data_IF_381720809503
#
_entry.id   IF_381720809503
#
_cell.length_a   1.000
_cell.length_b   1.000
_cell.length_c   1.000
_cell.angle_alpha   90.00
_cell.angle_beta   90.00
_cell.angle_gamma   90.00
#
_symmetry.space_group_name_H-M   'P 1'
#
loop_
_entity.id
_entity.type
_entity.pdbx_description
1 polymer ?
#
# COMPACT_ATOMS: atom_id res chain seq x y z
N UNK A 1 -11.02 10.96 23.85
CA UNK A 1 -12.20 10.63 23.80
C UNK A 1 -13.36 11.73 23.40
N UNK A 2 -12.65 12.50 24.23
CA UNK A 2 -13.31 14.34 24.01
C UNK A 2 -13.90 14.68 22.93
N UNK A 3 -12.38 14.50 22.23
CA UNK A 3 -11.61 15.31 21.11
C UNK A 3 -12.73 14.44 19.63
N UNK A 4 -11.99 13.26 20.02
CA UNK A 4 -13.16 12.31 18.70
C UNK A 4 -14.33 12.89 18.69
N UNK A 5 -15.22 12.84 20.03
CA UNK A 5 -16.08 13.30 20.08
C UNK A 5 -16.82 14.41 19.70
N UNK A 6 -16.18 15.76 19.77
CA UNK A 6 -16.34 16.63 18.57
C UNK A 6 -16.02 16.84 17.52
N UNK A 7 -15.14 16.29 17.23
CA UNK A 7 -14.43 15.83 15.42
C UNK A 7 -15.75 15.25 14.60
N UNK A 8 -16.60 14.18 15.36
CA UNK A 8 -17.74 13.51 14.87
C UNK A 8 -18.90 14.50 14.92
N UNK A 9 -19.04 15.23 16.03
CA UNK A 9 -20.43 16.48 15.90
C UNK A 9 -20.47 17.60 14.76
N UNK A 10 -19.01 17.49 14.54
CA UNK A 10 -18.61 18.86 13.48
C UNK A 10 -18.74 17.97 12.00
N UNK A 11 -18.35 16.31 11.81
CA UNK A 11 -18.42 16.54 10.73
C UNK A 11 -19.99 16.17 10.35
N UNK A 12 -20.87 15.60 11.21
CA UNK A 12 -21.94 15.38 11.48
C UNK A 12 -22.64 16.52 10.80
N UNK A 13 -22.59 17.81 11.71
CA UNK A 13 -22.72 19.40 11.13
C UNK A 13 -22.62 19.72 9.51
N UNK A 14 -21.01 19.16 9.16
CA UNK A 14 -21.14 19.63 7.76
C UNK A 14 -21.61 18.78 6.80
N UNK A 15 -22.06 17.61 7.04
CA UNK A 15 -23.50 16.64 6.31
C UNK A 15 -24.76 17.14 6.23
N UNK A 16 -24.98 17.25 7.54
CA UNK A 16 -26.37 18.18 7.58
C UNK A 16 -26.43 19.41 6.78
N UNK A 17 -25.24 20.60 6.77
CA UNK A 17 -25.02 21.52 6.02
C UNK A 17 -25.23 21.53 4.66
N UNK A 18 -24.59 20.20 4.39
CA UNK A 18 -24.53 19.80 2.51
C UNK A 18 -25.51 18.52 2.18
N UNK A 19 -26.66 18.93 2.82
CA UNK A 19 -27.85 18.14 2.76
C UNK A 19 -27.48 16.45 2.55
N UNK A 20 -26.15 16.14 2.74
CA UNK A 20 -25.70 14.65 2.95
C UNK A 20 -26.74 13.51 3.83
N UNK A 21 -26.76 12.70 3.47
CA UNK A 21 -27.49 11.67 4.50
C UNK A 21 -27.01 10.73 4.30
N UNK A 22 -26.22 9.90 5.72
CA UNK A 22 -25.65 9.09 6.73
C UNK A 22 -26.31 7.75 6.51
N UNK A 23 -26.00 6.60 6.27
CA UNK A 23 -25.77 5.15 6.07
C UNK A 23 -25.86 4.26 7.41
N UNK A 24 -26.49 4.77 8.97
CA UNK A 24 -26.51 4.31 10.29
C UNK A 24 -25.33 3.05 10.53
N UNK A 25 -26.18 2.58 9.71
CA UNK A 25 -26.09 0.56 9.34
C UNK A 25 -24.45 0.58 8.90
N UNK A 26 -24.00 1.32 8.03
CA UNK A 26 -22.84 1.15 7.65
C UNK A 26 -21.70 1.85 8.24
N UNK A 27 -22.06 2.21 9.47
CA UNK A 27 -21.33 3.61 10.27
C UNK A 27 -20.63 2.54 11.08
N UNK A 28 -19.64 2.56 11.58
CA UNK A 28 -18.14 2.08 12.84
C UNK A 28 -17.50 2.90 13.23
N UNK A 29 -18.27 3.57 14.42
CA UNK A 29 -18.16 4.46 15.69
C UNK A 29 -17.10 3.51 16.47
N UNK A 30 -16.04 4.20 17.23
CA UNK A 30 -15.41 3.72 18.61
C UNK A 30 -14.68 2.86 18.16
N UNK A 31 -14.37 2.35 17.29
CA UNK A 31 -13.13 0.94 17.10
C UNK A 31 -11.60 0.98 17.22
N UNK A 32 -11.58 0.09 17.39
CA UNK A 32 -10.20 0.23 17.67
C UNK A 32 -9.33 -0.22 16.33
N UNK A 33 -9.66 -0.51 15.65
CA UNK A 33 -9.10 -0.62 14.12
C UNK A 33 -10.66 -0.87 13.15
N UNK A 34 -10.11 -0.28 11.78
CA UNK A 34 -11.04 -0.02 10.70
C UNK A 34 -10.66 -0.42 9.72
N UNK A 35 -11.61 -0.97 8.75
CA UNK A 35 -11.03 -1.43 7.39
C UNK A 35 -11.35 -0.35 6.35
N UNK A 36 -10.74 0.44 6.07
CA UNK A 36 -10.73 1.51 5.24
C UNK A 36 -9.68 1.35 3.63
N UNK A 37 -10.75 1.61 2.84
CA UNK A 37 -9.82 1.32 0.97
C UNK A 37 -8.90 0.27 1.32
N UNK A 38 -9.22 -0.72 1.41
CA UNK A 38 -8.31 -1.90 1.18
C UNK A 38 -7.15 -2.24 2.34
N UNK A 39 -7.01 -1.46 3.30
CA UNK A 39 -6.09 -1.43 4.37
C UNK A 39 -6.99 -1.51 5.92
N UNK A 40 -6.50 -2.14 7.16
CA UNK A 40 -6.56 -2.04 8.21
C UNK A 40 -5.93 -0.83 8.71
N UNK A 41 -7.04 -0.13 9.57
CA UNK A 41 -6.07 0.82 10.32
C UNK A 41 -6.65 1.18 11.42
N UNK A 42 -5.62 1.19 12.42
CA UNK A 42 -6.11 1.74 13.88
C UNK A 42 -4.96 1.17 15.14
N UNK A 43 -4.84 1.37 16.06
CA UNK A 43 -3.71 1.91 17.23
C UNK A 43 -2.28 1.82 16.62
N UNK A 44 -2.18 3.72 15.74
CA UNK A 44 -1.01 4.08 15.42
C UNK A 44 -0.42 3.35 14.37
N UNK A 45 -1.11 1.94 13.58
CA UNK A 45 -0.89 1.18 12.53
C UNK A 45 -1.51 1.43 11.05
N UNK A 46 -1.13 0.93 10.22
CA UNK A 46 -1.40 0.52 8.77
C UNK A 46 -1.08 -1.06 8.56
N UNK A 47 -2.02 -1.09 7.99
CA UNK A 47 -1.32 -2.87 7.48
C UNK A 47 -2.52 -3.47 6.80
N UNK A 48 -2.21 -4.19 5.20
CA UNK A 48 -3.27 -4.51 4.28
C UNK A 48 -4.11 -5.40 4.68
N UNK A 49 -5.29 -5.71 3.92
CA UNK A 49 -6.14 -6.56 4.49
C UNK A 49 -5.29 -8.31 4.12
N UNK A 50 -5.71 -8.98 5.18
CA UNK A 50 -5.19 -10.29 4.95
C UNK A 50 -5.49 -11.05 3.66
N UNK A 51 -7.17 -11.13 4.01
CA UNK A 51 -7.57 -12.07 2.85
C UNK A 51 -7.17 -11.08 1.30
N UNK A 52 -6.99 -10.19 1.02
CA UNK A 52 -6.65 -9.05 -0.26
C UNK A 52 -4.84 -9.84 -0.77
N UNK A 53 -4.30 -9.88 0.54
CA UNK A 53 -2.88 -10.34 0.49
C UNK A 53 -2.84 -11.88 -0.05
N UNK A 54 -3.53 -12.80 0.48
CA UNK A 54 -3.81 -14.08 0.31
C UNK A 54 -4.26 -14.35 -1.16
N UNK A 55 -4.87 -13.41 -1.34
CA UNK A 55 -5.83 -13.09 -2.75
C UNK A 55 -4.42 -12.93 -3.85
N UNK A 56 -3.46 -12.41 -3.80
CA UNK A 56 -2.10 -11.90 -4.62
C UNK A 56 -1.37 -13.48 -4.77
N UNK A 57 -1.32 -13.78 -3.17
CA UNK A 57 -0.23 -14.99 -2.84
C UNK A 57 -0.55 -16.26 -3.53
N UNK A 58 -2.22 -16.51 -3.31
CA UNK A 58 -2.81 -17.70 -4.39
C UNK A 58 -3.15 -17.21 -5.96
N UNK A 59 -2.64 -15.75 -6.59
CA UNK A 59 -2.84 -15.72 -8.05
C UNK A 59 -1.75 -16.45 -8.69
N UNK A 60 -2.52 -17.31 -9.51
CA UNK A 60 -1.64 -18.12 -10.62
C UNK A 60 -0.76 -17.20 -11.78
N UNK A 61 0.39 -18.01 -12.22
CA UNK A 61 1.20 -17.32 -13.03
C UNK A 61 0.32 -16.67 -14.01
N UNK A 62 0.59 -15.62 -14.37
CA UNK A 62 0.22 -15.09 -15.82
C UNK A 62 0.10 -15.96 -16.98
N UNK A 63 -0.65 -15.91 -18.08
CA UNK A 63 -0.57 -16.49 -19.36
C UNK A 63 -0.64 -15.58 -20.62
N UNK A 64 -0.66 -13.91 -20.00
CA UNK A 64 -1.14 -13.29 -21.07
C UNK A 64 -0.76 -11.78 -20.72
N UNK A 65 -1.07 -11.17 -21.37
CA UNK A 65 -0.77 -9.33 -20.86
C UNK A 65 -1.75 -8.94 -20.09
N UNK A 66 -3.13 -9.37 -20.50
CA UNK A 66 -3.67 -8.89 -19.55
C UNK A 66 -4.32 -9.36 -17.96
N UNK A 67 -3.35 -10.82 -17.71
CA UNK A 67 -3.67 -11.14 -16.76
C UNK A 67 -2.38 -10.48 -15.66
N UNK A 68 -1.30 -10.37 -16.38
CA UNK A 68 -0.18 -9.64 -15.68
C UNK A 68 -0.70 -8.39 -15.86
N UNK A 69 -1.06 -7.51 -16.08
CA UNK A 69 -1.85 -6.32 -15.85
C UNK A 69 -2.57 -6.27 -14.57
N UNK A 70 -3.55 -7.38 -14.48
CA UNK A 70 -4.36 -7.83 -13.68
C UNK A 70 -3.58 -8.01 -11.98
N UNK A 71 -2.31 -8.74 -12.20
CA UNK A 71 -1.72 -9.25 -10.94
C UNK A 71 -0.73 -7.89 -10.57
N UNK A 72 -0.50 -7.41 -11.66
CA UNK A 72 0.46 -5.86 -11.34
C UNK A 72 -0.43 -4.56 -10.92
N UNK A 73 -1.64 -4.73 -11.14
CA UNK A 73 -2.70 -3.76 -10.57
C UNK A 73 -3.06 -4.01 -9.34
N UNK A 74 -3.18 -5.61 -8.74
CA UNK A 74 -3.29 -5.59 -7.32
C UNK A 74 -1.77 -5.65 -6.61
N UNK A 75 -0.89 -5.99 -7.03
CA UNK A 75 0.26 -5.74 -6.24
C UNK A 75 0.50 -4.34 -5.93
N UNK A 76 0.51 -3.82 -7.21
CA UNK A 76 0.71 -2.40 -7.18
C UNK A 76 0.17 -1.38 -6.27
N UNK A 77 -1.07 -1.51 -5.75
CA UNK A 77 -2.09 -1.05 -4.64
C UNK A 77 -1.58 -1.04 -3.08
N UNK A 78 -0.56 -2.32 -3.08
CA UNK A 78 0.61 -2.08 -1.92
C UNK A 78 1.65 -1.39 -2.04
N UNK A 79 1.80 -1.03 -3.34
CA UNK A 79 3.44 -0.74 -3.55
C UNK A 79 3.79 -0.31 -2.01
N UNK A 80 3.37 1.05 -1.61
CA UNK A 80 3.74 1.88 -0.69
C UNK A 80 4.01 1.15 0.74
N UNK A 81 3.63 -0.29 1.09
CA UNK A 81 3.91 -1.56 2.20
C UNK A 81 5.65 -1.96 1.30
N UNK A 82 6.08 -1.96 0.44
CA UNK A 82 6.88 -2.56 -0.28
C UNK A 82 8.47 -2.30 -0.48
N UNK A 83 9.15 -2.31 0.20
CA UNK A 83 10.83 -1.89 -0.56
C UNK A 83 11.24 -2.07 -1.85
N UNK A 84 11.73 -1.16 -2.70
CA UNK A 84 12.02 -1.10 -3.98
C UNK A 84 11.29 -2.34 -5.10
N UNK A 85 9.63 -2.07 -4.48
CA UNK A 85 9.00 -2.51 -5.22
C UNK A 85 9.22 -2.35 -6.81
N UNK A 86 9.12 -1.41 -7.42
CA UNK A 86 9.32 -1.14 -8.60
C UNK A 86 10.87 -1.91 -9.58
N UNK A 87 11.85 -2.06 -8.79
CA UNK A 87 12.75 -2.88 -9.09
C UNK A 87 12.71 -4.49 -9.23
N UNK A 88 11.74 -4.68 -8.32
CA UNK A 88 11.39 -5.93 -8.31
C UNK A 88 10.56 -6.94 -8.87
N UNK A 89 9.66 -5.55 -9.78
CA UNK A 89 8.55 -6.06 -10.51
C UNK A 89 8.45 -5.56 -11.60
N UNK A 90 10.10 -5.11 -12.34
CA UNK A 90 10.61 -4.75 -13.75
C UNK A 90 10.94 -5.92 -14.51
N UNK A 91 11.24 -7.18 -14.65
CA UNK A 91 10.93 -7.51 -15.44
C UNK A 91 9.43 -7.94 -15.93
N UNK A 92 8.37 -7.86 -14.74
CA UNK A 92 7.38 -8.12 -15.24
C UNK A 92 6.77 -7.49 -16.26
N UNK A 93 6.83 -5.88 -15.86
CA UNK A 93 6.23 -4.39 -16.38
C UNK A 93 6.98 -4.40 -17.87
N UNK A 94 8.22 -4.91 -18.08
CA UNK A 94 9.24 -5.21 -19.47
C UNK A 94 8.12 -6.03 -20.24
N UNK A 95 7.16 -6.80 -19.91
CA UNK A 95 6.72 -7.91 -20.72
C UNK A 95 4.82 -7.24 -20.86
N UNK A 96 4.77 -5.99 -20.27
CA UNK A 96 3.53 -5.02 -21.18
C UNK A 96 4.29 -4.42 -22.31
N UNK A 97 5.20 -3.89 -22.73
CA UNK A 97 5.66 -3.79 -24.01
C UNK A 97 5.22 -4.14 -25.15
N UNK A 98 4.59 -3.52 -25.70
CA UNK A 98 3.81 -4.16 -27.14
C UNK A 98 4.98 -4.43 -27.81
N UNK A 99 6.21 -4.21 -27.82
CA UNK A 99 7.62 -3.88 -28.78
C UNK A 99 8.21 -5.50 -28.49
N UNK A 100 8.03 -6.01 -27.22
CA UNK A 100 8.28 -7.51 -26.87
C UNK A 100 7.35 -8.28 -26.67
N UNK A 101 7.74 -9.55 -27.23
CA UNK A 101 6.45 -10.93 -27.44
C UNK A 101 6.53 -11.23 -25.73
N UNK A 102 5.45 -11.78 -25.34
CA UNK A 102 5.32 -12.25 -24.29
C UNK A 102 5.28 -13.60 -24.08
N UNK A 103 6.57 -13.45 -23.42
CA UNK A 103 7.28 -14.76 -23.15
C UNK A 103 8.13 -15.01 -21.75
N UNK A 104 7.39 -16.09 -20.83
CA UNK A 104 7.00 -16.11 -19.66
C UNK A 104 8.71 -16.83 -18.99
N UNK A 105 9.82 -15.97 -18.79
CA UNK A 105 10.77 -16.63 -18.57
C UNK A 105 11.14 -17.09 -17.07
N UNK A 106 12.69 -17.18 -16.48
CA UNK A 106 13.04 -17.39 -15.00
C UNK A 106 12.88 -16.20 -14.48
N UNK A 107 13.66 -15.26 -15.33
CA UNK A 107 13.67 -13.88 -14.67
C UNK A 107 12.16 -13.49 -14.50
N UNK A 108 10.64 -13.48 -15.15
CA UNK A 108 9.41 -13.13 -15.06
C UNK A 108 8.96 -13.90 -14.00
N UNK A 109 9.28 -15.33 -13.81
CA UNK A 109 8.87 -15.96 -12.47
C UNK A 109 9.63 -15.98 -10.88
N UNK A 110 10.94 -15.53 -10.94
CA UNK A 110 11.26 -14.97 -9.98
C UNK A 110 10.66 -13.44 -9.56
N UNK A 111 10.65 -13.09 -10.16
CA UNK A 111 10.04 -11.09 -10.10
C UNK A 111 8.57 -11.58 -9.69
N UNK A 112 7.43 -12.76 -10.17
CA UNK A 112 6.56 -12.93 -9.65
C UNK A 112 6.58 -13.61 -8.56
N UNK A 113 7.36 -14.26 -7.91
CA UNK A 113 7.75 -15.03 -6.68
C UNK A 113 7.88 -13.98 -5.80
N UNK A 114 8.85 -13.12 -6.14
CA UNK A 114 9.12 -11.72 -4.83
C UNK A 114 8.17 -10.57 -5.20
N UNK A 115 7.17 -10.83 -6.17
CA UNK A 115 6.58 -9.84 -5.69
C UNK A 115 5.35 -10.43 -4.61
N UNK A 116 5.43 -11.29 -4.59
CA UNK A 116 3.98 -12.16 -3.46
C UNK A 116 4.66 -11.93 -2.50
N UNK A 117 6.38 -12.30 -2.43
CA UNK A 117 6.79 -12.69 -0.83
C UNK A 117 7.18 -11.37 -0.44
N UNK A 118 6.84 -10.33 -1.22
CA UNK A 118 7.01 -8.58 -0.31
C UNK A 118 5.91 -8.42 0.58
N UNK A 119 4.55 -8.49 0.15
CA UNK A 119 3.63 -8.55 0.20
C UNK A 119 3.01 -9.16 1.81
N UNK A 120 3.64 -10.57 1.21
CA UNK A 120 3.25 -11.67 2.41
C UNK A 120 4.02 -11.38 3.81
N UNK A 121 5.21 -10.59 3.50
CA UNK A 121 6.28 -10.15 4.36
C UNK A 121 6.09 -8.69 4.58
N UNK A 122 5.30 -7.94 4.25
CA UNK A 122 5.00 -6.70 3.80
C UNK A 122 5.03 -6.04 5.56
N UNK A 123 5.46 -5.13 5.81
CA UNK A 123 5.88 -3.98 7.30
C UNK A 123 4.56 -4.08 7.61
N UNK A 124 4.11 -3.96 9.06
CA UNK A 124 3.10 -2.99 9.62
C UNK A 124 3.81 -1.49 9.34
N UNK A 125 2.98 -0.97 8.60
CA UNK A 125 3.51 0.81 8.67
C UNK A 125 2.85 1.34 9.82
N UNK A 126 3.61 2.72 10.03
CA UNK A 126 3.23 3.80 11.05
C UNK A 126 1.62 4.63 10.52
N UNK A 127 0.86 4.72 11.56
CA UNK A 127 0.04 5.94 11.38
C UNK A 127 0.62 7.10 11.14
N UNK A 128 0.68 7.78 10.17
CA UNK A 128 1.41 9.24 9.93
C UNK A 128 0.43 9.95 11.44
N UNK A 129 1.44 11.00 11.87
CA UNK A 129 0.98 11.96 13.17
C UNK A 129 1.83 13.08 12.29
N UNK A 130 0.61 14.04 11.74
CA UNK A 130 0.97 15.09 11.15
C UNK A 130 1.50 16.56 11.80
N UNK A 131 1.46 16.16 13.02
CA UNK A 131 2.19 17.05 14.17
C UNK A 131 3.45 16.81 14.49
N UNK A 132 4.18 15.96 13.76
CA UNK A 132 5.44 15.53 14.40
C UNK A 132 6.21 15.38 13.00
N UNK A 133 7.76 15.50 13.02
CA UNK A 133 8.25 15.61 11.88
C UNK A 133 8.92 14.14 11.20
N UNK A 134 8.47 14.14 9.76
CA UNK A 134 8.37 13.23 9.26
C UNK A 134 10.71 13.58 8.59
N UNK A 135 11.23 12.49 8.62
CA UNK A 135 12.23 12.05 7.87
C UNK A 135 12.48 11.00 6.62
N UNK A 136 12.98 11.80 5.97
CA UNK A 136 12.64 11.07 4.36
C UNK A 136 14.57 10.80 3.93
N UNK A 137 14.08 9.22 4.09
CA UNK A 137 15.60 8.56 3.52
C UNK A 137 15.33 8.20 1.81
N UNK A 138 16.34 8.05 1.29
CA UNK A 138 16.41 8.31 -0.31
C UNK A 138 17.47 7.66 -0.41
N UNK A 139 17.49 7.19 -1.70
CA UNK A 139 18.53 5.80 -2.37
C UNK A 139 18.28 6.00 -4.05
N UNK A 140 19.15 6.15 -4.85
CA UNK A 140 19.10 6.51 -6.23
C UNK A 140 20.20 5.77 -6.80
N UNK A 141 19.90 4.43 -7.89
CA UNK A 141 20.96 4.18 -8.59
C UNK A 141 20.81 4.26 -9.93
N UNK A 142 21.46 4.19 -11.06
CA UNK A 142 21.11 4.03 -12.32
C UNK A 142 19.72 3.51 -13.24
N UNK A 143 19.40 3.22 -12.20
CA UNK A 143 17.82 1.93 -12.89
C UNK A 143 17.02 2.48 -12.60
N UNK A 144 16.92 3.40 -11.01
CA UNK A 144 15.79 3.59 -10.37
C UNK A 144 15.81 4.65 -9.16
N UNK A 145 14.74 5.14 -8.35
CA UNK A 145 14.59 5.68 -7.38
C UNK A 145 14.08 5.01 -6.10
N UNK A 146 14.36 5.07 -4.85
CA UNK A 146 13.75 4.85 -3.82
C UNK A 146 13.76 5.99 -2.90
N UNK A 147 12.84 5.24 -1.72
CA UNK A 147 12.53 5.88 -0.84
C UNK A 147 11.63 5.93 0.10
N UNK A 148 11.73 5.72 1.78
CA UNK A 148 11.06 5.64 2.79
C UNK A 148 11.05 6.75 3.59
N UNK A 149 9.79 7.02 3.66
CA UNK A 149 9.16 7.99 4.99
C UNK A 149 9.07 7.82 6.34
N UNK A 150 9.86 8.17 7.11
CA UNK A 150 9.85 7.35 8.73
C UNK A 150 9.09 9.25 9.39
N UNK A 151 9.01 7.83 10.73
CA UNK A 151 8.79 8.68 11.48
C UNK A 151 8.95 8.29 13.34
N UNK A 152 9.71 9.23 14.05
CA UNK A 152 10.61 8.92 15.29
C UNK A 152 8.83 8.14 16.29
N UNK A 153 9.35 6.85 16.63
CA UNK A 153 7.88 6.58 17.68
C UNK A 153 8.17 6.98 18.88
N UNK A 154 7.08 6.50 19.90
CA UNK A 154 7.21 6.80 21.21
C UNK A 154 8.29 5.84 21.95
N UNK A 155 8.56 4.60 21.28
CA UNK A 155 10.05 3.97 22.07
C UNK A 155 11.64 4.44 21.39
N UNK A 156 11.78 5.40 20.65
CA UNK A 156 12.58 6.19 20.30
C UNK A 156 13.21 5.52 18.98
N UNK A 157 12.61 4.47 18.30
CA UNK A 157 12.39 3.74 17.05
C UNK A 157 11.98 4.58 16.10
N UNK A 158 12.59 4.66 14.43
CA UNK A 158 12.22 5.33 13.39
C UNK A 158 11.27 3.92 12.58
N UNK A 159 10.02 4.24 12.41
CA UNK A 159 8.99 3.25 11.95
C UNK A 159 8.59 3.71 10.51
N UNK A 160 8.32 3.09 9.51
CA UNK A 160 8.26 3.49 8.03
C UNK A 160 6.57 3.63 8.44
N UNK A 161 6.29 4.38 7.49
CA UNK A 161 5.12 4.92 7.43
C UNK A 161 4.93 5.02 5.92
N UNK A 162 5.85 4.98 4.80
CA UNK A 162 5.27 3.98 3.34
C UNK A 162 6.54 4.45 2.82
N UNK A 163 6.69 3.37 1.91
CA UNK A 163 7.56 3.34 0.58
C UNK A 163 6.93 3.50 -0.09
N UNK A 164 8.29 4.34 -1.74
CA UNK A 164 8.49 5.05 -2.56
C UNK A 164 9.33 4.38 -3.60
N UNK A 165 8.80 3.42 -4.57
CA UNK A 165 10.04 3.17 -5.37
C UNK A 165 9.52 3.73 -6.88
N UNK A 166 10.60 4.21 -8.00
CA UNK A 166 10.40 3.86 -9.10
C UNK A 166 11.44 3.84 -10.23
N UNK A 167 11.32 2.83 -11.25
CA UNK A 167 11.98 2.73 -12.15
C UNK A 167 12.50 4.02 -13.18
N UNK A 168 13.60 4.25 -13.71
CA UNK A 168 13.84 5.12 -14.53
C UNK A 168 12.82 4.65 -15.71
N UNK A 169 13.04 5.81 -16.61
CA UNK A 169 12.79 5.31 -18.38
C UNK A 169 13.99 5.57 -18.97
#
# INVERSE_FOLDING_TARGET
>A
WQEHLEQIRELFQRFSSANLTLNLAKCEFGKATVTYLGKVVGRGQVRPVGAKVEAICTFSVPSNRQELRRFLGMVGYYRGFCQNFATVVTPLTNLLSSKVPFQWTVASQQAFEAAKALLSSAPVLAAPRFEEPFRLAVDASDYGAGAVLLQLGSDGVEHPVCYFSRKFN
#
